data_IF_083224272845
#
_entry.id   IF_083224272845
#
_cell.length_a   1.000
_cell.length_b   1.000
_cell.length_c   1.000
_cell.angle_alpha   90.00
_cell.angle_beta   90.00
_cell.angle_gamma   90.00
#
_symmetry.space_group_name_H-M   'P 1'
#
loop_
_entity.id
_entity.type
_entity.pdbx_description
1 polymer ?
#
# COMPACT_ATOMS: atom_id res chain seq x y z
N UNK A 1 32.01 -26.97 -54.20
CA UNK A 1 33.20 -26.38 -52.72
C UNK A 1 31.75 -25.36 -51.91
N UNK A 2 31.59 -25.94 -50.63
CA UNK A 2 30.41 -25.52 -49.81
C UNK A 2 30.25 -24.14 -50.07
N UNK A 3 28.67 -23.78 -49.35
CA UNK A 3 28.18 -22.62 -49.08
C UNK A 3 28.46 -22.18 -47.69
N UNK A 4 28.27 -20.35 -47.56
CA UNK A 4 28.54 -20.21 -46.27
C UNK A 4 27.27 -19.49 -45.81
N UNK A 5 26.44 -20.51 -44.25
CA UNK A 5 25.61 -19.89 -43.65
C UNK A 5 25.25 -18.93 -43.38
N UNK A 6 24.47 -18.26 -43.70
CA UNK A 6 23.72 -17.17 -42.44
C UNK A 6 23.32 -17.22 -41.32
N UNK A 7 23.75 -16.42 -40.13
CA UNK A 7 23.71 -17.27 -38.69
C UNK A 7 22.61 -16.45 -37.98
N UNK A 8 20.95 -17.12 -38.42
CA UNK A 8 20.06 -16.00 -37.22
C UNK A 8 20.36 -15.92 -36.18
N UNK A 9 20.69 -14.81 -36.15
CA UNK A 9 20.62 -14.35 -34.18
C UNK A 9 18.96 -14.08 -33.92
N UNK A 10 18.59 -15.50 -33.29
CA UNK A 10 17.33 -15.01 -32.52
C UNK A 10 17.45 -14.17 -31.55
N UNK A 11 17.19 -13.00 -31.90
CA UNK A 11 16.57 -12.24 -30.57
C UNK A 11 16.19 -12.69 -29.50
N UNK A 12 15.99 -13.63 -28.52
CA UNK A 12 15.43 -13.78 -27.35
C UNK A 12 14.52 -12.30 -27.09
N UNK A 13 13.34 -12.22 -27.02
CA UNK A 13 12.38 -11.69 -26.33
C UNK A 13 13.03 -11.49 -25.03
N UNK A 14 13.76 -10.54 -24.78
CA UNK A 14 13.46 -10.14 -23.58
C UNK A 14 12.05 -10.44 -22.74
N UNK A 15 11.72 -10.94 -22.16
CA UNK A 15 9.99 -11.32 -21.12
C UNK A 15 10.39 -10.18 -20.45
N UNK A 16 8.83 -9.06 -20.64
CA UNK A 16 8.85 -8.20 -19.64
C UNK A 16 8.79 -8.99 -18.22
N UNK A 17 9.55 -8.79 -17.29
CA UNK A 17 9.59 -8.73 -15.64
C UNK A 17 8.19 -7.78 -15.53
N UNK A 18 7.40 -8.67 -15.98
CA UNK A 18 6.13 -8.16 -14.79
C UNK A 18 6.44 -7.77 -13.45
N UNK A 19 6.23 -6.44 -13.10
CA UNK A 19 6.33 -6.06 -11.64
C UNK A 19 4.75 -6.76 -11.21
N UNK A 20 4.88 -7.72 -10.16
CA UNK A 20 4.02 -8.30 -9.18
C UNK A 20 4.49 -8.00 -8.10
N UNK A 21 4.22 -6.52 -7.97
CA UNK A 21 4.47 -6.09 -6.21
C UNK A 21 3.33 -5.89 -5.56
N UNK A 22 1.93 -5.87 -6.19
CA UNK A 22 0.78 -6.00 -5.67
C UNK A 22 0.78 -6.94 -5.31
N UNK A 23 1.09 -8.54 -5.80
CA UNK A 23 0.66 -9.35 -5.50
C UNK A 23 1.29 -10.25 -4.16
N UNK A 24 2.98 -9.28 -4.03
CA UNK A 24 3.43 -9.74 -2.90
C UNK A 24 3.38 -8.90 -1.66
N UNK A 25 2.38 -7.79 -1.98
CA UNK A 25 1.57 -6.49 -0.93
C UNK A 25 0.67 -7.24 -0.41
N UNK A 26 -0.50 -8.07 -1.09
CA UNK A 26 -1.45 -8.83 -0.85
C UNK A 26 -0.99 -10.22 -0.54
N UNK A 27 0.13 -10.81 -0.30
CA UNK A 27 0.35 -12.15 0.60
C UNK A 27 0.77 -11.32 1.55
N UNK A 28 1.96 -10.51 1.46
CA UNK A 28 2.22 -10.16 2.84
C UNK A 28 1.23 -9.46 3.40
N UNK A 29 -0.07 -9.06 3.49
CA UNK A 29 -0.76 -8.61 4.23
C UNK A 29 -1.85 -9.78 4.49
N UNK A 30 -2.05 -10.66 3.68
CA UNK A 30 -2.96 -11.41 3.85
C UNK A 30 -1.98 -12.29 4.71
N UNK A 31 -0.66 -13.30 4.98
CA UNK A 31 0.07 -13.84 5.79
C UNK A 31 -0.11 -13.12 7.22
N UNK A 32 -0.46 -11.59 7.88
CA UNK A 32 0.10 -11.09 8.86
C UNK A 32 -1.52 -11.77 9.79
N UNK A 33 -2.42 -12.38 9.18
CA UNK A 33 -3.73 -12.81 9.81
C UNK A 33 -4.31 -11.81 10.41
N UNK A 34 -4.36 -10.26 8.96
CA UNK A 34 -4.82 -9.46 9.28
C UNK A 34 -6.71 -9.53 8.57
N UNK A 35 -7.24 -10.04 9.61
CA UNK A 35 -8.83 -10.27 8.70
C UNK A 35 -9.73 -9.24 9.78
N UNK A 36 -9.96 -8.38 9.84
CA UNK A 36 -10.72 -7.38 10.66
C UNK A 36 -11.23 -6.08 10.17
N UNK A 37 -10.95 -6.01 9.05
CA UNK A 37 -11.42 -4.40 8.84
C UNK A 37 -12.83 -4.35 8.37
N UNK A 38 -13.02 -3.20 9.37
CA UNK A 38 -14.70 -2.14 9.30
C UNK A 38 -15.17 -1.65 7.81
N UNK A 39 -13.76 -1.33 6.80
CA UNK A 39 -13.72 -0.48 6.21
C UNK A 39 -14.88 -1.50 4.58
N UNK A 40 -15.56 -0.19 4.32
CA UNK A 40 -16.90 -1.35 3.15
C UNK A 40 -16.26 -0.89 1.80
N UNK A 41 -15.84 -2.07 1.40
CA UNK A 41 -15.70 -2.98 0.27
C UNK A 41 -16.30 -1.73 -1.00
N UNK A 42 -16.28 -1.18 -1.98
CA UNK A 42 -16.97 -0.74 -2.86
C UNK A 42 -17.01 0.56 -2.33
N UNK A 43 -16.78 1.40 -1.56
CA UNK A 43 -17.17 2.61 -0.75
C UNK A 43 -16.63 3.78 -1.25
N UNK A 44 -16.72 4.84 -1.75
CA UNK A 44 -16.13 6.25 -2.27
C UNK A 44 -15.50 6.36 -0.92
N UNK A 45 -14.28 6.83 -1.05
CA UNK A 45 -13.54 7.51 -0.35
C UNK A 45 -14.44 9.19 0.22
N UNK A 46 -14.19 9.59 1.60
CA UNK A 46 -14.50 10.77 1.80
C UNK A 46 -13.79 11.66 1.55
N UNK A 47 -14.41 13.29 1.67
CA UNK A 47 -13.67 13.82 0.60
C UNK A 47 -12.30 13.86 1.50
N UNK A 48 -11.28 14.27 0.25
CA UNK A 48 -10.12 14.47 0.54
C UNK A 48 -9.36 15.57 0.13
N UNK A 49 -7.70 16.21 0.05
CA UNK A 49 -7.62 17.20 -0.74
C UNK A 49 -6.37 16.73 -1.97
N UNK A 50 -6.41 15.08 -1.76
CA UNK A 50 -5.68 14.88 -3.40
C UNK A 50 -6.92 14.70 -4.41
N UNK A 51 -5.97 14.58 -5.93
CA UNK A 51 -6.35 13.80 -6.65
C UNK A 51 -6.88 12.23 -6.98
N UNK A 52 -7.47 11.66 -6.86
CA UNK A 52 -7.89 10.17 -7.37
C UNK A 52 -6.79 9.32 -8.16
N UNK A 53 -6.17 8.40 -7.74
CA UNK A 53 -5.53 7.76 -9.09
C UNK A 53 -5.83 6.76 -9.34
N UNK A 54 -5.67 6.00 -10.12
CA UNK A 54 -6.33 4.57 -11.11
C UNK A 54 -5.78 3.66 -9.78
N UNK A 55 -4.88 3.20 -9.37
CA UNK A 55 -4.60 2.66 -8.06
C UNK A 55 -3.60 3.52 -7.06
N UNK A 56 -4.38 3.37 -6.13
CA UNK A 56 -3.44 3.66 -4.85
C UNK A 56 -3.48 3.44 -3.63
N UNK A 57 -2.31 3.64 -2.51
CA UNK A 57 -2.93 2.82 -0.83
C UNK A 57 -2.69 4.26 -0.16
N UNK A 58 -3.53 3.99 0.81
CA UNK A 58 -4.57 5.10 1.62
C UNK A 58 -4.00 4.77 3.09
N UNK A 59 -2.80 5.10 4.05
CA UNK A 59 -2.25 4.48 4.91
C UNK A 59 -3.09 5.59 6.03
N UNK A 60 -3.85 5.03 7.08
CA UNK A 60 -4.21 6.07 8.26
C UNK A 60 -3.32 5.53 9.42
N UNK A 61 -2.84 5.92 10.35
CA UNK A 61 -2.29 5.92 11.38
C UNK A 61 -2.36 6.99 12.28
N UNK A 62 -2.01 6.64 13.34
CA UNK A 62 -1.58 7.89 14.46
C UNK A 62 -0.71 7.41 15.24
N UNK A 63 -0.05 8.65 16.28
CA UNK A 63 0.68 8.69 16.92
C UNK A 63 1.07 7.39 17.27
N UNK A 64 -0.13 6.25 18.38
CA UNK A 64 -0.04 5.66 19.06
C UNK A 64 0.30 4.32 18.05
N UNK A 65 0.55 4.15 16.65
CA UNK A 65 1.02 2.93 16.35
C UNK A 65 1.98 2.45 16.70
N UNK A 66 3.52 3.52 17.16
CA UNK A 66 4.71 2.61 17.64
C UNK A 66 5.83 2.72 16.10
N UNK A 67 6.22 1.64 16.18
CA UNK A 67 6.93 1.38 15.08
C UNK A 67 6.56 1.21 14.06
N UNK A 68 6.23 1.83 13.01
CA UNK A 68 5.79 1.38 11.93
C UNK A 68 6.67 1.66 10.18
N UNK A 69 8.21 1.66 10.79
CA UNK A 69 8.80 1.64 9.66
C UNK A 69 8.78 0.24 8.40
N UNK A 70 8.39 -0.97 9.14
CA UNK A 70 8.68 -1.99 7.96
C UNK A 70 6.97 -1.70 7.42
N UNK A 71 6.62 -1.57 7.72
CA UNK A 71 5.03 -1.34 7.24
C UNK A 71 5.58 -0.52 5.84
N UNK A 72 6.33 1.01 6.12
CA UNK A 72 6.42 1.78 5.29
C UNK A 72 6.88 1.17 3.97
N UNK A 73 8.45 0.28 4.48
CA UNK A 73 8.91 -0.75 3.44
C UNK A 73 8.53 -1.05 2.41
N UNK A 74 7.75 -1.86 3.18
CA UNK A 74 6.85 -3.04 2.39
C UNK A 74 5.69 -2.09 1.38
N UNK A 75 5.06 -1.22 1.88
CA UNK A 75 4.24 -0.22 0.67
C UNK A 75 5.07 0.60 -0.34
N UNK A 76 6.05 1.27 -0.01
CA UNK A 76 6.97 1.51 -0.72
C UNK A 76 7.55 0.28 -2.03
N UNK A 77 7.90 -1.32 -1.55
CA UNK A 77 7.90 -1.83 -2.61
C UNK A 77 6.78 -1.96 -3.56
N UNK A 78 5.66 -1.60 -3.12
CA UNK A 78 4.31 -2.43 -4.01
C UNK A 78 3.94 -1.17 -5.54
N UNK A 79 5.07 -0.25 -5.26
CA UNK A 79 4.93 0.65 -6.79
C UNK A 79 3.63 1.85 -6.74
N UNK A 80 2.99 1.84 -5.52
CA UNK A 80 1.59 2.79 -6.05
C UNK A 80 1.95 3.66 -5.10
N UNK A 81 1.02 5.24 -5.94
CA UNK A 81 1.09 6.11 -5.03
C UNK A 81 0.35 5.79 -3.23
N UNK A 82 1.25 6.55 -2.35
CA UNK A 82 1.00 6.47 -1.16
C UNK A 82 0.46 7.49 -0.76
N UNK A 83 -0.75 7.77 0.18
CA UNK A 83 -1.11 8.94 0.82
C UNK A 83 -1.36 8.64 2.33
N UNK A 84 -0.26 9.06 3.04
CA UNK A 84 0.23 8.99 4.47
C UNK A 84 -0.93 9.88 4.90
N UNK A 85 -1.87 9.60 5.77
CA UNK A 85 -3.16 10.27 6.94
C UNK A 85 -2.57 10.03 7.94
N UNK A 86 -2.83 11.21 8.96
CA UNK A 86 -2.59 11.31 10.06
C UNK A 86 -3.81 10.87 10.61
N UNK A 87 -4.87 10.37 11.40
CA UNK A 87 -5.70 10.45 11.87
C UNK A 87 -6.24 11.56 13.21
N UNK A 88 -4.90 11.36 13.69
CA UNK A 88 -4.89 12.63 14.81
C UNK A 88 -4.07 14.15 14.62
N UNK A 89 -4.14 15.09 14.97
CA UNK A 89 -4.02 16.53 14.78
C UNK A 89 -2.27 16.49 15.50
N UNK A 90 -1.61 15.18 15.76
CA UNK A 90 -0.17 14.66 16.64
C UNK A 90 0.97 14.65 15.99
N UNK A 91 1.98 15.12 15.67
CA UNK A 91 2.81 15.04 14.63
C UNK A 91 3.20 13.30 15.31
N UNK A 92 3.21 12.83 14.47
CA UNK A 92 4.27 11.22 13.90
C UNK A 92 4.65 10.72 13.04
N UNK A 93 5.49 10.25 13.05
CA UNK A 93 6.71 10.44 11.87
C UNK A 93 6.33 9.42 10.40
N UNK A 94 5.91 10.01 9.50
CA UNK A 94 6.22 9.12 8.21
C UNK A 94 7.49 9.05 7.34
N UNK A 95 7.09 8.30 6.65
CA UNK A 95 8.42 7.88 5.79
C UNK A 95 9.15 8.93 5.04
N UNK A 96 10.30 9.20 4.86
CA UNK A 96 11.55 10.03 4.80
C UNK A 96 10.98 10.64 3.09
N UNK A 97 10.17 12.19 2.75
CA UNK A 97 9.82 12.58 1.94
C UNK A 97 8.28 12.42 1.51
N UNK A 98 7.61 11.54 2.43
CA UNK A 98 6.41 11.81 2.33
C UNK A 98 5.06 12.72 3.47
N UNK A 99 4.68 13.48 3.26
CA UNK A 99 4.01 14.55 3.75
C UNK A 99 2.84 14.25 4.27
N UNK A 100 2.98 13.54 5.33
CA UNK A 100 1.73 12.90 6.18
C UNK A 100 0.25 14.15 5.90
N UNK A 101 -0.85 14.00 5.30
CA UNK A 101 -2.09 14.70 5.41
C UNK A 101 -2.56 14.82 6.77
N UNK A 102 -2.72 15.55 7.44
CA UNK A 102 -3.47 16.19 9.14
C UNK A 102 -4.02 16.75 9.01
N UNK A 103 -4.35 16.88 10.31
CA UNK A 103 -5.46 18.19 10.96
C UNK A 103 -7.13 17.62 11.01
N UNK A 104 -8.21 18.91 11.52
CA UNK A 104 -9.71 18.45 10.83
C UNK A 104 -10.13 17.32 10.12
N UNK A 105 -9.85 17.88 9.21
CA UNK A 105 -10.13 17.14 8.01
C UNK A 105 -9.65 15.96 8.25
N UNK A 106 -8.69 15.69 8.01
CA UNK A 106 -7.87 14.17 8.25
C UNK A 106 -8.19 13.27 8.89
N UNK A 107 -8.83 14.32 10.39
CA UNK A 107 -9.51 13.46 11.55
C UNK A 107 -10.82 13.09 10.63
N UNK A 108 -11.55 13.64 10.28
CA UNK A 108 -13.19 13.95 9.79
C UNK A 108 -13.03 12.54 8.92
N UNK A 109 -12.10 12.85 8.00
CA UNK A 109 -11.90 11.39 7.00
C UNK A 109 -11.73 10.24 7.53
N UNK A 110 -10.33 9.94 8.51
CA UNK A 110 -10.20 8.65 9.00
C UNK A 110 -11.45 8.09 9.99
N UNK A 111 -12.43 8.90 10.45
CA UNK A 111 -13.18 8.96 11.12
C UNK A 111 -14.55 7.98 10.45
N UNK A 112 -14.76 8.75 9.30
CA UNK A 112 -16.19 8.54 8.03
C UNK A 112 -15.71 6.90 7.60
N UNK A 113 -14.03 6.94 7.89
CA UNK A 113 -14.02 5.32 7.28
C UNK A 113 -14.34 4.29 8.26
N UNK A 114 -14.31 4.41 9.33
CA UNK A 114 -14.88 3.17 10.77
C UNK A 114 -13.72 2.74 10.52
N UNK A 115 -12.52 3.06 10.65
CA UNK A 115 -11.44 1.83 11.08
C UNK A 115 -11.95 1.32 12.31
N UNK A 116 -11.58 0.03 12.49
CA UNK A 116 -11.39 0.04 14.04
C UNK A 116 -10.17 -0.24 14.72
N UNK A 117 -9.12 -0.34 14.02
CA UNK A 117 -7.49 -0.67 14.65
C UNK A 117 -6.69 0.64 13.87
N UNK A 118 -5.93 0.88 13.86
CA UNK A 118 -4.58 1.99 13.50
C UNK A 118 -3.37 0.59 13.64
N UNK A 119 -2.50 0.66 12.59
CA UNK A 119 -2.47 1.75 11.41
C UNK A 119 -3.78 0.75 10.69
N UNK A 120 -4.27 1.37 9.49
CA UNK A 120 -4.79 0.81 8.51
C UNK A 120 -4.20 1.12 7.24
N UNK A 121 -4.47 0.36 6.24
CA UNK A 121 -3.91 0.32 5.03
C UNK A 121 -5.28 -0.19 3.71
N UNK A 122 -5.49 1.18 3.25
CA UNK A 122 -6.54 1.11 1.90
C UNK A 122 -5.95 0.56 0.61
N UNK A 123 -6.31 -0.15 -0.16
CA UNK A 123 -6.12 -0.59 -1.08
C UNK A 123 -7.76 0.40 -2.18
N UNK A 124 -6.83 1.65 -2.60
CA UNK A 124 -7.88 2.19 -3.73
C UNK A 124 -7.95 2.77 -4.93
N UNK A 125 -8.73 2.13 -5.82
CA UNK A 125 -8.81 2.37 -7.52
C UNK A 125 -10.07 3.28 -7.79
N UNK A 126 -9.90 4.11 -8.49
CA UNK A 126 -10.35 5.86 -8.67
C UNK A 126 -11.39 6.19 -7.80
N UNK A 127 -10.77 6.30 -6.47
CA UNK A 127 -11.86 7.09 -5.71
C UNK A 127 -12.44 6.32 -4.60
N UNK A 128 -12.46 4.84 -5.05
CA UNK A 128 -12.85 3.44 -3.92
C UNK A 128 -12.01 2.51 -3.97
N UNK A 129 -12.46 2.09 -2.68
CA UNK A 129 -12.12 1.17 -1.55
C UNK A 129 -12.09 -0.41 -2.40
N UNK A 130 -10.68 -0.51 -2.60
CA UNK A 130 -11.04 -1.96 -3.07
C UNK A 130 -10.71 -3.38 -1.91
N UNK A 131 -10.18 -3.09 -1.08
CA UNK A 131 -9.78 -3.55 0.16
C UNK A 131 -8.83 -2.91 1.48
N UNK A 132 -9.19 -3.57 2.23
CA UNK A 132 -8.78 -2.92 3.46
C UNK A 132 -7.88 -4.01 4.57
N UNK A 133 -7.14 -3.28 5.48
CA UNK A 133 -5.74 -4.47 6.72
C UNK A 133 -5.61 -3.39 7.80
N UNK A 134 -6.39 -3.71 8.51
CA UNK A 134 -6.36 -2.99 9.69
C UNK A 134 -5.61 -3.88 11.22
N UNK A 135 -4.72 -3.29 11.62
CA UNK A 135 -4.32 -4.12 13.10
C UNK A 135 -2.77 -3.36 13.09
N UNK A 136 -1.80 -4.04 13.98
CA UNK A 136 -0.36 -3.88 14.57
C UNK A 136 0.45 -4.75 13.17
N UNK A 137 1.30 -3.78 12.33
CA UNK A 137 2.02 -4.62 11.63
C UNK A 137 3.90 -4.71 11.82
N UNK A 138 3.64 -5.99 12.59
CA UNK A 138 4.98 -6.52 13.66
C UNK A 138 5.87 -7.50 12.58
N UNK A 139 6.82 -6.87 12.72
CA UNK A 139 7.86 -7.53 12.40
C UNK A 139 7.72 -8.87 11.93
N UNK A 140 7.68 -9.97 12.82
CA UNK A 140 7.35 -11.06 13.30
C UNK A 140 6.89 -11.84 12.10
N UNK A 141 5.78 -11.23 11.37
CA UNK A 141 5.68 -12.44 10.27
C UNK A 141 6.38 -12.25 8.62
N UNK A 142 7.79 -11.42 9.02
CA UNK A 142 8.46 -11.50 7.73
C UNK A 142 9.61 -12.42 8.36
N UNK A 143 9.36 -13.24 9.18
CA UNK A 143 10.26 -14.22 9.38
C UNK A 143 10.63 -15.60 8.77
N UNK A 144 9.32 -15.70 8.31
CA UNK A 144 9.06 -17.41 7.26
C UNK A 144 8.74 -17.15 6.08
N UNK A 145 10.15 -16.30 5.34
CA UNK A 145 10.52 -16.55 3.98
C UNK A 145 11.93 -16.87 4.06
N UNK A 146 12.51 -18.12 4.64
CA UNK A 146 13.51 -18.02 4.47
C UNK A 146 13.82 -20.11 3.41
#
# INVERSE_FOLDING_TARGET
MLPAYPGAMTRLSRLPIRPAPLTLLLLALGASGMGGARVRLGEVLPPHPWTDSERELVVLYSHDCGDIGPLWGVLEGAGLPIRAVNAEDQAAPAPAGLTPWRGEEATAFSRALKVSEYPAVLLVQSGRVLNAWEGTFGVQDAGDLK
#
